data_IF_092668061733
#
_entry.id   IF_092668061733
#
_cell.length_a   1.000
_cell.length_b   1.000
_cell.length_c   1.000
_cell.angle_alpha   90.00
_cell.angle_beta   90.00
_cell.angle_gamma   90.00
#
_symmetry.space_group_name_H-M   'P 1'
#
loop_
_entity.id
_entity.type
_entity.pdbx_description
1 polymer ?
#
# COMPACT_ATOMS: atom_id res chain seq x y z
N UNK A 1 -52.57 -5.34 -15.84
CA UNK A 1 -53.42 -3.85 -16.20
C UNK A 1 -53.59 -2.74 -15.04
N UNK A 2 -52.65 -1.70 -15.69
CA UNK A 2 -52.31 -0.30 -14.68
C UNK A 2 -50.75 -0.33 -13.80
N UNK A 3 -49.74 -0.01 -14.95
CA UNK A 3 -49.66 1.39 -15.16
C UNK A 3 -49.85 2.63 -14.63
N UNK A 4 -48.51 3.22 -14.10
CA UNK A 4 -48.49 4.27 -13.61
C UNK A 4 -46.82 4.87 -13.45
N UNK A 5 -46.51 5.61 -14.18
CA UNK A 5 -46.32 6.89 -14.33
C UNK A 5 -45.50 7.50 -13.35
N UNK A 6 -44.60 8.45 -13.30
CA UNK A 6 -43.84 9.06 -14.81
C UNK A 6 -42.92 10.08 -13.44
N UNK A 7 -41.57 10.63 -14.48
CA UNK A 7 -41.04 11.80 -14.26
C UNK A 7 -39.69 11.62 -12.99
N UNK A 8 -38.49 12.11 -13.13
CA UNK A 8 -37.61 12.73 -14.53
C UNK A 8 -36.78 13.69 -14.35
N UNK A 9 -35.60 13.38 -15.10
CA UNK A 9 -34.54 14.86 -15.42
C UNK A 9 -33.83 15.08 -16.22
N UNK A 10 -33.74 16.01 -16.52
CA UNK A 10 -33.29 15.86 -17.91
C UNK A 10 -31.87 16.42 -18.08
N UNK A 11 -30.78 15.83 -19.05
CA UNK A 11 -29.47 16.18 -19.77
C UNK A 11 -29.88 17.80 -20.05
N UNK A 12 -28.62 18.22 -19.90
CA UNK A 12 -28.34 19.93 -20.27
C UNK A 12 -26.89 19.54 -20.91
N UNK A 13 -26.73 19.67 -22.25
CA UNK A 13 -25.85 19.88 -22.66
C UNK A 13 -24.69 21.23 -22.46
N UNK A 14 -24.06 21.65 -22.54
CA UNK A 14 -23.21 23.20 -22.54
C UNK A 14 -22.04 22.72 -23.10
N UNK A 15 -21.81 23.69 -24.50
CA UNK A 15 -20.60 23.79 -24.97
C UNK A 15 -19.07 24.00 -24.55
N UNK A 16 -17.56 23.56 -25.40
CA UNK A 16 -16.34 23.34 -25.44
C UNK A 16 -16.47 25.28 -25.77
N UNK A 17 -15.50 25.34 -24.97
CA UNK A 17 -14.47 26.71 -25.56
C UNK A 17 -12.76 26.92 -25.16
N UNK A 18 -12.38 26.56 -26.67
CA UNK A 18 -10.90 26.68 -26.69
C UNK A 18 -10.29 28.06 -26.55
N UNK A 19 -9.39 28.23 -25.70
CA UNK A 19 -8.18 29.24 -25.46
C UNK A 19 -7.02 28.70 -25.95
N UNK A 20 -6.84 29.33 -26.82
CA UNK A 20 -5.36 29.43 -27.62
C UNK A 20 -4.61 30.46 -26.94
N UNK A 21 -3.51 30.60 -26.23
CA UNK A 21 -2.52 31.24 -25.87
C UNK A 21 -1.53 31.23 -26.36
N UNK A 22 -0.79 32.49 -27.30
CA UNK A 22 0.36 32.02 -27.92
C UNK A 22 1.53 31.88 -26.88
N UNK A 23 2.47 31.26 -27.48
CA UNK A 23 3.86 31.12 -27.49
C UNK A 23 4.93 32.63 -27.54
N UNK A 24 5.67 32.81 -26.31
CA UNK A 24 6.55 33.84 -26.34
C UNK A 24 8.30 32.74 -26.17
N UNK A 25 8.31 32.55 -27.47
CA UNK A 25 10.00 32.34 -27.24
C UNK A 25 10.61 33.30 -26.93
N UNK A 26 12.34 32.83 -26.47
CA UNK A 26 13.74 33.44 -26.98
C UNK A 26 14.21 34.17 -25.65
N UNK A 27 15.62 34.48 -25.59
CA UNK A 27 16.45 33.28 -25.60
C UNK A 27 17.62 33.34 -24.83
N UNK A 28 18.02 31.66 -24.64
CA UNK A 28 19.40 31.31 -23.57
C UNK A 28 20.84 31.95 -24.51
N UNK A 29 21.35 33.44 -23.83
CA UNK A 29 22.79 33.37 -23.86
C UNK A 29 23.44 32.88 -23.44
N UNK A 30 24.37 31.79 -24.01
CA UNK A 30 25.26 30.91 -23.91
C UNK A 30 26.69 32.26 -24.51
N UNK A 31 28.01 32.21 -23.89
CA UNK A 31 29.24 32.23 -24.27
C UNK A 31 30.29 32.12 -23.47
N UNK A 32 31.13 31.43 -23.83
CA UNK A 32 32.49 30.79 -23.04
C UNK A 32 33.73 31.70 -23.18
N UNK A 33 34.13 31.53 -22.16
CA UNK A 33 35.85 31.94 -21.60
C UNK A 33 36.81 32.82 -22.64
N UNK A 34 37.37 33.36 -21.77
CA UNK A 34 38.61 32.85 -21.71
C UNK A 34 40.03 32.96 -20.51
N UNK A 35 41.03 31.70 -20.43
CA UNK A 35 42.13 31.79 -19.60
C UNK A 35 42.96 33.27 -19.33
N UNK A 36 43.99 33.64 -18.35
CA UNK A 36 44.77 34.09 -18.37
C UNK A 36 44.38 34.03 -16.51
N UNK A 37 46.00 33.88 -15.97
CA UNK A 37 47.34 33.36 -15.61
C UNK A 37 47.82 33.99 -15.27
N UNK A 38 49.30 33.20 -14.21
CA UNK A 38 50.56 33.66 -13.60
C UNK A 38 49.51 34.22 -12.06
N UNK A 39 50.46 34.49 -11.14
CA UNK A 39 51.75 33.44 -10.36
C UNK A 39 51.26 34.18 -9.20
N UNK A 40 52.39 33.49 -7.93
CA UNK A 40 52.83 33.70 -7.02
C UNK A 40 52.20 33.98 -5.71
N UNK A 41 52.33 32.97 -4.10
CA UNK A 41 51.56 33.09 -3.12
C UNK A 41 51.77 34.18 -2.31
N UNK A 42 51.09 34.23 -1.47
CA UNK A 42 51.20 34.57 -0.36
C UNK A 42 50.56 34.09 1.15
N UNK A 43 51.19 33.97 1.89
CA UNK A 43 50.47 33.26 3.73
C UNK A 43 49.67 34.66 3.75
N UNK A 44 48.78 34.32 4.62
CA UNK A 44 47.87 34.96 5.19
C UNK A 44 45.96 34.56 5.40
N UNK A 45 45.86 34.52 6.44
CA UNK A 45 44.69 34.50 6.76
C UNK A 45 43.28 33.52 6.40
N UNK A 46 43.04 32.66 6.64
CA UNK A 46 41.41 32.05 6.40
C UNK A 46 40.31 32.87 7.17
N UNK A 47 39.43 32.91 6.60
CA UNK A 47 38.41 33.66 7.05
C UNK A 47 37.22 32.28 7.40
N UNK A 48 37.37 32.33 8.97
CA UNK A 48 36.18 31.49 9.47
C UNK A 48 34.93 32.00 9.12
N UNK A 49 34.29 30.88 8.10
CA UNK A 49 33.08 30.89 8.06
C UNK A 49 32.54 29.90 8.77
N UNK A 50 31.78 30.65 10.05
CA UNK A 50 31.14 30.15 11.21
C UNK A 50 29.85 29.79 10.68
N UNK A 51 29.52 28.84 10.04
CA UNK A 51 28.19 28.02 9.07
C UNK A 51 28.02 27.10 10.85
N UNK A 52 27.32 28.01 11.44
CA UNK A 52 26.87 27.41 12.84
C UNK A 52 25.49 26.18 12.41
N UNK A 53 26.06 25.01 13.02
CA UNK A 53 25.64 24.03 13.15
C UNK A 53 24.63 24.45 13.93
N UNK A 54 23.33 24.69 13.93
CA UNK A 54 22.08 24.48 14.74
C UNK A 54 22.27 23.32 16.03
N UNK A 55 23.39 23.81 17.25
CA UNK A 55 23.15 22.93 18.16
C UNK A 55 22.20 22.58 18.46
N UNK A 56 21.61 21.47 18.33
CA UNK A 56 20.43 21.31 19.82
C UNK A 56 20.91 21.01 20.85
N UNK A 57 20.09 22.14 21.40
CA UNK A 57 19.84 22.54 22.86
C UNK A 57 20.28 21.11 23.38
N UNK A 58 20.99 21.15 25.12
CA UNK A 58 20.87 20.50 25.78
C UNK A 58 19.35 19.53 26.07
N UNK A 59 19.18 18.36 25.97
CA UNK A 59 17.84 17.54 25.96
C UNK A 59 17.86 17.71 27.19
N UNK A 60 16.80 18.47 27.61
CA UNK A 60 15.92 18.38 28.76
C UNK A 60 15.37 16.98 29.02
N UNK A 61 15.53 16.37 29.79
CA UNK A 61 14.62 15.01 30.54
C UNK A 61 13.52 15.48 32.00
N UNK A 62 12.19 15.02 31.34
CA UNK A 62 11.13 15.32 32.09
C UNK A 62 11.23 13.67 32.84
N UNK A 63 10.76 13.49 33.93
CA UNK A 63 10.90 12.02 34.19
C UNK A 63 8.95 12.03 34.55
N UNK A 64 8.92 10.61 34.50
CA UNK A 64 7.34 10.48 34.87
C UNK A 64 7.63 9.21 35.54
N UNK A 65 6.67 8.64 36.56
CA UNK A 65 6.80 7.89 37.11
C UNK A 65 5.52 7.03 37.96
N UNK A 66 5.14 5.92 38.26
CA UNK A 66 3.33 5.79 38.68
C UNK A 66 3.44 6.16 40.12
N UNK A 67 4.72 6.16 40.82
CA UNK A 67 5.21 6.69 42.05
C UNK A 67 5.52 7.97 42.53
N UNK A 68 5.62 9.00 41.03
CA UNK A 68 5.86 10.49 41.23
C UNK A 68 4.71 11.07 41.72
N UNK A 69 5.13 12.66 42.01
CA UNK A 69 3.80 13.96 42.28
C UNK A 69 3.80 14.72 41.46
N UNK A 70 2.38 15.04 40.92
CA UNK A 70 2.39 16.16 40.12
C UNK A 70 2.67 17.75 40.66
N UNK A 71 3.08 17.79 41.80
CA UNK A 71 3.35 18.82 42.12
C UNK A 71 5.26 18.88 42.55
N UNK A 72 5.75 18.35 41.31
CA UNK A 72 7.17 18.27 41.05
C UNK A 72 7.65 19.21 40.13
N UNK A 73 8.76 19.49 39.63
CA UNK A 73 9.40 19.91 38.59
C UNK A 73 9.66 18.91 37.07
N UNK A 74 9.43 17.32 37.53
CA UNK A 74 9.61 16.73 36.76
C UNK A 74 11.03 16.57 36.05
N UNK A 75 12.56 17.57 36.61
CA UNK A 75 13.68 17.35 36.59
C UNK A 75 14.63 16.73 37.29
N UNK A 76 14.16 17.15 38.68
CA UNK A 76 15.09 17.01 39.68
C UNK A 76 14.34 15.75 40.89
N UNK A 77 12.64 15.98 40.57
CA UNK A 77 11.73 15.24 40.65
C UNK A 77 10.67 14.42 40.48
N UNK A 78 10.21 13.46 39.68
CA UNK A 78 9.54 12.81 38.76
C UNK A 78 7.67 13.06 39.75
N UNK A 79 7.38 13.79 37.84
CA UNK A 79 6.24 13.76 38.13
C UNK A 79 5.45 12.36 38.36
N UNK A 80 3.98 12.36 38.33
CA UNK A 80 3.00 11.25 38.35
C UNK A 80 2.31 11.14 36.80
N UNK A 81 1.99 11.95 36.39
CA UNK A 81 1.60 12.02 35.06
C UNK A 81 1.98 12.77 33.97
N UNK A 82 1.83 11.58 32.89
CA UNK A 82 2.47 12.44 31.54
C UNK A 82 1.85 13.42 31.24
N UNK A 83 -0.03 13.71 31.51
CA UNK A 83 -0.53 14.97 31.75
C UNK A 83 0.34 16.22 31.83
N UNK A 84 1.19 16.15 33.25
CA UNK A 84 1.76 17.01 33.91
C UNK A 84 3.00 17.03 33.50
N UNK A 85 3.39 16.22 32.77
CA UNK A 85 5.00 16.41 32.02
C UNK A 85 4.89 16.88 30.57
N UNK A 86 3.80 17.00 29.91
CA UNK A 86 3.52 17.48 28.91
C UNK A 86 3.33 18.98 28.86
N UNK A 87 2.62 19.64 30.01
CA UNK A 87 2.32 20.54 30.33
C UNK A 87 3.65 21.65 30.79
N UNK A 88 4.60 21.03 31.16
CA UNK A 88 5.87 21.20 31.52
C UNK A 88 6.88 21.66 30.37
N UNK A 89 7.27 20.28 29.56
CA UNK A 89 7.74 20.21 28.41
C UNK A 89 7.85 20.96 27.04
N UNK A 90 8.97 21.53 26.28
CA UNK A 90 9.14 22.73 24.88
C UNK A 90 9.68 21.75 24.74
N UNK A 91 9.72 22.11 22.80
CA UNK A 91 10.26 21.94 21.87
C UNK A 91 11.46 21.21 22.26
N UNK A 92 11.90 20.13 21.73
CA UNK A 92 13.34 19.92 22.30
C UNK A 92 13.43 19.06 23.39
N UNK A 93 13.01 19.25 24.39
CA UNK A 93 12.26 18.02 25.47
C UNK A 93 11.91 16.39 25.13
N UNK A 94 12.75 15.89 26.10
CA UNK A 94 11.98 14.41 26.27
C UNK A 94 11.29 14.12 27.90
N UNK A 95 10.43 13.66 27.17
CA UNK A 95 9.71 13.30 28.45
C UNK A 95 9.39 11.64 28.49
N UNK A 96 10.41 11.42 29.89
CA UNK A 96 10.70 9.87 29.54
C UNK A 96 9.63 9.16 30.91
N UNK A 97 8.65 8.40 30.19
CA UNK A 97 8.16 7.52 31.57
C UNK A 97 8.59 6.19 31.72
N UNK A 98 8.66 5.80 33.50
CA UNK A 98 8.88 4.56 33.66
C UNK A 98 7.86 3.48 33.65
N UNK A 99 8.85 2.47 33.88
CA UNK A 99 7.16 1.07 33.43
C UNK A 99 6.56 1.69 34.47
N UNK A 100 5.15 1.30 33.76
CA UNK A 100 3.62 1.33 34.73
C UNK A 100 2.52 1.63 33.87
N UNK A 101 1.49 1.60 34.26
CA UNK A 101 0.21 2.03 33.53
C UNK A 101 -0.30 3.27 34.13
N UNK A 102 -0.56 3.89 32.54
CA UNK A 102 -1.19 5.46 33.30
C UNK A 102 -2.49 5.30 32.55
N UNK A 103 -3.13 5.46 33.01
CA UNK A 103 -5.17 5.57 33.44
C UNK A 103 -5.25 6.15 34.07
N UNK A 104 -6.87 6.25 33.91
CA UNK A 104 -7.71 7.23 34.60
C UNK A 104 -7.36 6.59 36.11
N UNK A 105 -6.77 5.40 36.89
CA UNK A 105 -6.65 5.36 37.94
C UNK A 105 -5.55 6.09 38.71
N UNK A 106 -4.41 6.35 37.81
CA UNK A 106 -3.05 6.82 38.17
C UNK A 106 -3.17 8.40 37.78
N UNK A 107 -4.61 9.18 37.68
CA UNK A 107 -4.88 10.55 37.19
C UNK A 107 -4.74 11.00 35.85
N UNK A 108 -4.10 9.96 35.09
CA UNK A 108 -4.20 10.76 33.90
C UNK A 108 -5.52 11.04 33.12
N UNK A 109 -5.66 11.75 31.75
CA UNK A 109 -7.07 12.77 31.42
C UNK A 109 -6.30 12.94 29.76
N UNK A 110 -7.26 11.57 29.10
CA UNK A 110 -7.04 11.73 27.58
C UNK A 110 -7.89 12.56 26.67
N UNK A 111 -7.52 13.00 25.35
CA UNK A 111 -5.85 12.86 24.79
C UNK A 111 -4.80 13.51 25.33
N UNK A 112 -3.82 12.91 25.46
CA UNK A 112 -2.55 13.41 25.82
C UNK A 112 -1.96 14.23 24.49
N UNK A 113 -1.88 15.46 24.43
CA UNK A 113 -1.47 16.30 23.35
C UNK A 113 0.29 16.67 23.76
N UNK A 114 0.55 16.03 22.47
CA UNK A 114 1.96 16.49 22.61
C UNK A 114 2.50 17.85 21.93
N UNK A 115 3.15 18.66 22.79
CA UNK A 115 3.57 19.81 22.21
C UNK A 115 4.78 19.95 20.77
N UNK A 116 4.80 20.82 20.36
CA UNK A 116 5.31 20.58 19.01
C UNK A 116 6.75 20.41 18.99
N UNK A 117 7.64 19.40 18.71
CA UNK A 117 9.55 19.11 18.82
C UNK A 117 9.35 18.60 20.19
N UNK A 118 8.36 18.02 20.77
CA UNK A 118 8.97 17.03 22.00
C UNK A 118 8.95 15.93 21.80
N UNK A 119 10.06 14.95 22.56
CA UNK A 119 9.76 13.27 22.09
C UNK A 119 8.95 12.96 23.79
N UNK A 120 8.30 11.98 23.73
CA UNK A 120 7.81 11.36 24.60
C UNK A 120 8.29 9.13 24.16
N UNK A 121 8.94 9.24 25.62
CA UNK A 121 9.37 8.09 25.23
C UNK A 121 9.32 6.78 26.79
N UNK A 122 8.69 5.95 26.72
CA UNK A 122 8.76 4.69 27.34
C UNK A 122 9.98 4.07 27.68
N UNK A 123 10.01 2.99 27.99
CA UNK A 123 10.87 1.92 28.69
C UNK A 123 10.67 1.25 27.27
N UNK A 124 12.47 1.53 26.96
CA UNK A 124 12.71 0.61 26.28
C UNK A 124 13.07 -1.03 26.69
N UNK A 125 12.14 -1.77 25.71
CA UNK A 125 11.44 -3.17 25.48
C UNK A 125 10.01 -3.09 25.87
N UNK A 126 9.22 -2.35 26.81
CA UNK A 126 7.97 -2.25 27.38
C UNK A 126 8.11 -1.80 28.68
N UNK A 127 6.45 -1.74 28.93
CA UNK A 127 6.23 -1.77 30.62
C UNK A 127 5.76 -0.33 30.68
N UNK A 128 5.73 0.95 29.63
CA UNK A 128 5.01 2.12 29.99
C UNK A 128 4.23 1.99 28.84
N UNK A 129 2.85 1.80 29.61
CA UNK A 129 1.60 1.36 28.70
C UNK A 129 0.39 2.69 29.24
N UNK A 130 -0.41 3.61 27.87
CA UNK A 130 -1.01 4.35 28.08
C UNK A 130 -2.73 3.30 28.14
N UNK A 131 -3.10 3.74 29.25
CA UNK A 131 -4.81 2.38 29.04
C UNK A 131 -5.96 3.15 28.95
N UNK A 132 -6.41 3.11 28.43
CA UNK A 132 -7.85 3.51 27.79
C UNK A 132 -8.97 2.99 28.03
N UNK A 133 -9.85 3.62 27.73
CA UNK A 133 -11.49 2.56 27.48
C UNK A 133 -12.28 2.01 26.01
N UNK A 134 -11.53 2.93 25.19
CA UNK A 134 -12.07 2.47 23.74
C UNK A 134 -12.88 3.71 22.99
N UNK A 135 -12.57 4.41 24.21
CA UNK A 135 -14.23 5.76 23.74
C UNK A 135 -13.32 6.84 23.49
N UNK A 136 -11.75 6.87 23.89
CA UNK A 136 -11.40 8.45 23.80
C UNK A 136 -9.95 8.22 22.90
N UNK A 137 -9.41 9.34 22.32
CA UNK A 137 -8.25 8.85 21.92
C UNK A 137 -6.85 8.74 22.81
N UNK A 138 -5.75 8.14 22.73
CA UNK A 138 -4.69 8.29 23.50
C UNK A 138 -3.88 9.74 23.37
N UNK A 139 -3.03 9.44 22.37
CA UNK A 139 -1.97 10.44 22.36
C UNK A 139 -2.88 11.44 20.75
N UNK A 140 -2.40 12.73 21.05
CA UNK A 140 -2.34 13.45 19.26
C UNK A 140 -1.53 14.30 19.36
N UNK A 141 -0.50 14.18 17.99
CA UNK A 141 0.61 14.36 17.71
C UNK A 141 0.62 15.75 16.39
N UNK A 142 0.70 17.30 17.04
CA UNK A 142 1.12 18.28 15.78
C UNK A 142 2.38 17.86 15.11
N UNK A 143 3.09 17.93 15.74
CA UNK A 143 5.36 17.74 15.62
C UNK A 143 5.40 17.12 16.71
N UNK A 144 5.97 16.16 16.66
CA UNK A 144 7.26 15.02 17.69
C UNK A 144 7.54 13.85 17.25
N UNK A 145 8.10 13.17 18.03
CA UNK A 145 8.31 12.02 18.36
C UNK A 145 7.57 11.19 19.44
N UNK A 146 7.10 9.74 19.26
CA UNK A 146 6.76 9.06 19.83
C UNK A 146 7.22 7.28 20.12
N UNK A 147 7.97 7.04 21.38
CA UNK A 147 9.30 6.24 21.07
C UNK A 147 8.85 5.03 22.20
N UNK A 148 8.77 3.72 21.95
CA UNK A 148 8.81 2.79 22.95
C UNK A 148 7.71 2.82 24.18
N UNK A 149 6.59 3.30 23.63
CA UNK A 149 5.01 2.94 24.80
C UNK A 149 4.17 1.90 24.43
N UNK A 150 3.65 1.66 24.88
CA UNK A 150 2.58 0.73 24.66
C UNK A 150 1.01 1.47 25.10
N UNK A 151 0.30 1.42 23.60
CA UNK A 151 -1.04 2.15 23.75
C UNK A 151 -1.89 0.76 23.87
N UNK A 152 -2.95 1.17 24.75
CA UNK A 152 -4.21 -0.08 25.15
C UNK A 152 -5.01 -0.04 25.05
N UNK A 153 -6.02 -0.08 24.52
CA UNK A 153 -7.76 -0.26 24.21
C UNK A 153 -8.05 1.86 24.37
N UNK A 154 -7.84 2.12 23.17
CA UNK A 154 -8.07 3.38 22.90
C UNK A 154 -9.13 3.50 21.70
N UNK A 155 -9.96 4.53 21.24
CA UNK A 155 -10.84 4.89 20.07
C UNK A 155 -9.62 5.17 19.15
N UNK A 156 -8.72 5.75 19.21
CA UNK A 156 -7.65 6.28 18.33
C UNK A 156 -6.41 5.98 19.12
N UNK A 157 -5.54 5.39 18.80
CA UNK A 157 -4.18 5.32 19.52
C UNK A 157 -3.37 6.13 19.37
N UNK A 158 -3.16 6.89 18.40
CA UNK A 158 -2.17 7.64 17.80
C UNK A 158 -2.81 8.70 16.54
N UNK A 159 -3.42 10.18 16.82
CA UNK A 159 -3.67 10.89 16.13
C UNK A 159 -2.46 11.63 15.48
N UNK A 160 -2.52 11.57 14.35
CA UNK A 160 -1.20 12.78 13.49
C UNK A 160 -1.86 13.57 12.74
N UNK A 161 -1.76 15.07 12.96
CA UNK A 161 -2.14 16.15 12.30
C UNK A 161 -1.16 16.66 11.54
N UNK A 162 0.37 16.62 11.69
CA UNK A 162 1.56 17.31 11.25
C UNK A 162 2.52 16.04 11.33
N UNK A 163 3.51 16.54 11.85
CA UNK A 163 4.86 16.04 11.27
C UNK A 163 5.54 14.52 12.58
N UNK A 164 5.16 13.65 12.43
CA UNK A 164 5.72 12.70 13.68
C UNK A 164 6.80 11.81 13.07
N UNK A 165 7.14 11.47 14.28
CA UNK A 165 8.18 10.21 13.87
C UNK A 165 7.78 9.22 15.08
N UNK A 166 7.27 7.93 14.94
CA UNK A 166 6.92 6.18 15.38
C UNK A 166 8.20 5.43 15.73
N UNK A 167 8.37 5.14 17.33
CA UNK A 167 9.29 4.21 16.82
C UNK A 167 9.22 3.16 17.68
N UNK A 168 9.21 2.05 18.08
CA UNK A 168 9.40 0.49 19.11
C UNK A 168 7.68 0.76 19.44
N UNK A 169 6.59 1.07 18.85
CA UNK A 169 5.18 1.51 19.37
C UNK A 169 4.71 -0.40 19.41
N UNK A 170 3.93 -0.37 20.43
CA UNK A 170 2.99 -1.49 20.67
C UNK A 170 1.60 -1.04 21.17
N UNK A 171 0.92 -0.99 20.18
CA UNK A 171 -0.70 -0.60 19.99
C UNK A 171 -1.88 -1.78 20.22
N UNK A 172 -2.68 -2.47 21.22
CA UNK A 172 -3.05 -2.60 21.35
C UNK A 172 -4.73 -2.84 21.18
N UNK A 173 -5.72 -3.51 20.94
CA UNK A 173 -7.51 -3.10 21.06
C UNK A 173 -7.97 -2.03 21.06
N UNK A 174 -7.12 -0.96 20.41
CA UNK A 174 -7.38 0.48 20.26
C UNK A 174 -8.33 0.36 18.65
N UNK A 175 -9.80 0.71 18.29
CA UNK A 175 -10.60 0.68 17.56
C UNK A 175 -9.89 1.13 16.15
N UNK A 176 -8.95 2.42 16.28
CA UNK A 176 -7.95 2.73 15.32
C UNK A 176 -6.86 2.66 15.84
N UNK A 177 -5.91 1.90 15.38
CA UNK A 177 -4.21 2.24 16.14
C UNK A 177 -3.20 3.38 15.86
N UNK A 178 -3.43 3.91 14.82
CA UNK A 178 -3.21 5.24 14.01
C UNK A 178 -3.98 5.82 12.67
N UNK A 179 -4.36 7.27 12.93
CA UNK A 179 -4.86 7.87 12.46
C UNK A 179 -3.98 8.89 12.15
N UNK A 180 -4.19 9.06 10.08
CA UNK A 180 -3.33 10.76 10.01
C UNK A 180 -4.45 10.88 8.97
N UNK A 181 -4.24 12.06 8.93
CA UNK A 181 -5.36 13.22 8.32
C UNK A 181 -5.10 14.39 7.44
N UNK A 182 -5.41 15.54 6.68
CA UNK A 182 -4.98 16.19 5.79
C UNK A 182 -3.43 16.21 5.53
N UNK A 183 -2.52 17.59 5.71
CA UNK A 183 -1.01 17.11 5.44
C UNK A 183 -0.19 16.42 6.19
N UNK A 184 -0.32 15.63 7.35
CA UNK A 184 0.39 14.94 8.44
C UNK A 184 1.09 13.77 7.20
N UNK A 185 2.54 14.06 8.13
CA UNK A 185 4.23 13.09 7.54
C UNK A 185 4.44 12.57 8.56
N UNK A 186 4.43 11.17 8.49
CA UNK A 186 4.90 10.13 9.10
C UNK A 186 5.93 9.51 8.80
N UNK A 187 6.73 9.34 9.73
CA UNK A 187 8.26 8.34 10.25
C UNK A 187 7.81 7.32 10.93
N UNK A 188 7.73 5.66 10.52
CA UNK A 188 7.79 4.85 11.93
C UNK A 188 8.60 3.43 11.83
N UNK A 189 9.18 3.42 12.67
CA UNK A 189 9.79 1.70 12.73
C UNK A 189 9.63 0.91 13.78
N UNK A 190 9.36 -0.26 13.81
CA UNK A 190 9.31 -1.14 14.41
C UNK A 190 7.56 -0.99 15.28
N UNK A 191 6.94 -1.01 14.35
CA UNK A 191 5.69 -0.89 14.95
C UNK A 191 5.05 -2.19 15.00
N UNK A 192 4.13 -2.47 16.09
CA UNK A 192 3.28 -3.59 16.17
C UNK A 192 2.26 -3.33 16.75
N UNK A 193 1.44 -3.71 15.74
CA UNK A 193 -0.34 -3.41 16.66
C UNK A 193 -1.50 -4.50 16.23
N UNK A 194 -2.14 -4.83 17.56
CA UNK A 194 -2.80 -6.33 17.92
C UNK A 194 -4.44 -5.23 17.99
N UNK A 195 -5.28 -6.06 17.38
CA UNK A 195 -7.01 -5.65 17.30
C UNK A 195 -7.53 -6.72 18.01
N UNK A 196 -8.75 -6.50 18.46
CA UNK A 196 -9.63 -7.29 19.12
C UNK A 196 -9.99 -8.49 18.21
N UNK A 197 -10.03 -9.69 17.86
CA UNK A 197 -10.97 -10.83 17.28
C UNK A 197 -11.95 -10.00 17.08
N UNK A 198 -12.40 -10.32 16.01
CA UNK A 198 -14.02 -10.20 15.29
C UNK A 198 -14.71 -8.47 15.83
N UNK A 199 -13.86 -7.84 16.15
CA UNK A 199 -14.06 -6.47 16.34
C UNK A 199 -13.53 -5.52 14.95
N UNK A 200 -12.90 -5.88 14.18
CA UNK A 200 -12.75 -5.48 12.70
C UNK A 200 -12.23 -4.38 13.10
N UNK A 201 -11.31 -4.26 14.41
CA UNK A 201 -10.25 -2.85 14.30
C UNK A 201 -9.13 -2.31 13.33
N UNK A 202 -8.86 -1.39 13.32
CA UNK A 202 -8.00 -0.81 11.96
C UNK A 202 -6.71 -0.38 12.80
N UNK A 203 -5.55 -0.50 11.62
CA UNK A 203 -4.21 -0.55 12.35
C UNK A 203 -3.71 0.76 11.29
N UNK A 204 -3.54 1.13 10.50
CA UNK A 204 -3.10 2.76 10.36
C UNK A 204 -4.76 3.11 8.74
N UNK A 205 -4.92 4.19 9.48
CA UNK A 205 -6.06 5.39 8.55
C UNK A 205 -5.15 6.09 7.78
N UNK A 206 -5.38 6.11 6.62
CA UNK A 206 -4.53 7.51 5.72
C UNK A 206 -5.63 8.49 4.98
N UNK A 207 -5.85 9.34 5.18
CA UNK A 207 -6.75 10.78 4.33
C UNK A 207 -6.26 11.88 4.24
N UNK A 208 -6.66 12.63 3.00
CA UNK A 208 -6.44 13.73 2.37
C UNK A 208 -4.75 13.86 2.08
N UNK A 209 -3.39 14.24 2.26
CA UNK A 209 -2.71 14.07 1.78
C UNK A 209 -1.84 13.74 2.46
N UNK A 210 -2.09 13.12 3.27
CA UNK A 210 -0.93 12.25 4.57
C UNK A 210 -0.22 11.13 3.63
N UNK A 211 0.82 11.23 4.26
CA UNK A 211 1.83 10.57 3.99
C UNK A 211 2.44 9.80 4.80
N UNK A 212 2.75 8.66 4.19
CA UNK A 212 3.50 7.48 5.80
C UNK A 212 4.42 6.69 5.02
N UNK A 213 5.94 6.83 5.81
CA UNK A 213 6.80 5.88 5.64
C UNK A 213 6.98 5.12 6.60
N UNK A 214 7.05 3.79 6.47
CA UNK A 214 7.40 3.04 7.43
C UNK A 214 7.91 1.52 7.25
N UNK A 215 9.46 1.39 8.28
CA UNK A 215 10.39 0.36 7.58
C UNK A 215 9.81 -0.89 8.12
N UNK A 216 9.02 -1.38 9.47
CA UNK A 216 8.73 -2.31 9.51
C UNK A 216 7.62 -2.18 10.48
N UNK A 217 6.47 -2.83 10.02
CA UNK A 217 4.54 -3.00 10.42
C UNK A 217 4.61 -4.43 10.86
N UNK A 218 4.55 -4.72 11.58
CA UNK A 218 3.61 -6.36 12.44
C UNK A 218 2.43 -6.02 12.63
N UNK A 219 1.24 -6.37 11.96
CA UNK A 219 -0.27 -6.23 12.54
C UNK A 219 -0.77 -8.14 12.87
N UNK A 220 -1.60 -8.18 13.48
CA UNK A 220 -2.98 -9.10 13.76
C UNK A 220 -3.80 -8.81 14.59
N UNK A 221 -4.97 -9.61 13.96
CA UNK A 221 -6.21 -9.45 14.50
C UNK A 221 -6.94 -8.22 14.28
N UNK A 222 -6.69 -7.78 12.49
CA UNK A 222 -7.63 -6.21 12.45
C UNK A 222 -8.23 -6.65 11.39
N UNK A 223 -8.96 -6.23 11.26
CA UNK A 223 -9.94 -6.19 9.50
C UNK A 223 -9.29 -5.37 8.70
N UNK A 224 -8.83 -4.17 8.71
CA UNK A 224 -7.89 -3.47 8.18
C UNK A 224 -6.34 -3.01 8.53
N UNK A 225 -5.44 -3.57 7.51
CA UNK A 225 -4.18 -3.22 8.60
C UNK A 225 -3.76 -1.84 8.39
N UNK A 226 -4.25 -1.26 6.96
CA UNK A 226 -3.75 -0.07 6.28
C UNK A 226 -4.91 0.71 5.29
N UNK A 227 -5.55 1.48 5.52
CA UNK A 227 -6.45 2.32 4.58
C UNK A 227 -5.83 3.14 4.04
N UNK A 228 -5.71 3.82 2.63
CA UNK A 228 -4.89 4.73 2.34
C UNK A 228 -6.15 5.30 1.25
N UNK A 229 -6.37 6.45 1.44
CA UNK A 229 -7.87 7.54 0.93
C UNK A 229 -7.48 8.56 0.31
N UNK A 230 -8.41 9.30 -0.84
CA UNK A 230 -8.07 10.62 -1.19
C UNK A 230 -7.03 10.79 -1.70
N UNK A 231 -5.90 11.65 -1.24
CA UNK A 231 -4.32 11.52 -2.15
C UNK A 231 -3.21 10.99 -1.25
N UNK A 232 -3.59 10.42 0.04
CA UNK A 232 -2.86 9.70 1.02
C UNK A 232 -1.60 8.77 0.25
N UNK A 233 -0.60 8.97 0.77
CA UNK A 233 0.68 8.10 0.44
C UNK A 233 1.21 7.25 1.40
N UNK A 234 1.59 6.38 0.95
CA UNK A 234 2.02 5.05 1.69
C UNK A 234 3.28 4.30 1.30
N UNK A 235 4.72 4.09 2.02
CA UNK A 235 5.51 3.38 1.77
C UNK A 235 5.84 2.47 2.54
N UNK A 236 5.95 1.03 2.79
CA UNK A 236 6.14 0.46 3.40
C UNK A 236 7.16 -1.02 3.50
N UNK A 237 8.04 -0.82 4.23
CA UNK A 237 9.06 -1.84 4.06
C UNK A 237 8.96 -3.21 5.29
N UNK A 238 9.44 -4.38 5.07
CA UNK A 238 9.25 -5.44 5.73
C UNK A 238 9.02 -5.36 6.94
N UNK A 239 7.41 -5.94 6.60
CA UNK A 239 6.24 -6.00 7.08
C UNK A 239 5.63 -7.80 6.95
N UNK A 240 4.92 -7.80 8.36
CA UNK A 240 4.18 -9.01 8.81
C UNK A 240 2.85 -8.63 9.13
N UNK A 241 1.58 -9.38 7.82
CA UNK A 241 0.29 -8.43 8.11
C UNK A 241 -0.49 -9.55 8.03
N UNK A 242 -1.14 -9.73 9.10
CA UNK A 242 -2.67 -11.17 9.35
C UNK A 242 -3.94 -10.20 9.20
N UNK A 243 -4.79 -10.51 8.61
CA UNK A 243 -6.37 -9.70 9.05
C UNK A 243 -6.44 -10.93 9.47
N UNK A 244 -7.76 -10.56 10.59
CA UNK A 244 -8.85 -11.47 11.28
C UNK A 244 -10.03 -12.25 10.05
N UNK A 245 -9.63 -12.81 10.09
CA UNK A 245 -10.03 -14.07 9.58
C UNK A 245 -11.97 -13.38 9.45
N UNK A 246 -12.52 -13.42 10.24
CA UNK A 246 -14.25 -13.43 10.91
C UNK A 246 -14.27 -11.53 10.39
N UNK A 247 -13.21 -11.37 10.24
CA UNK A 247 -14.03 -9.53 9.46
C UNK A 247 -13.94 -9.97 8.00
N UNK A 248 -14.98 -8.90 7.39
CA UNK A 248 -15.09 -8.70 6.13
C UNK A 248 -14.36 -7.92 5.26
N UNK A 249 -13.56 -6.68 5.68
CA UNK A 249 -12.49 -5.90 5.05
C UNK A 249 -11.50 -6.41 4.69
N UNK A 250 -10.58 -5.88 3.48
CA UNK A 250 -9.17 -6.37 3.20
C UNK A 250 -8.44 -5.84 3.83
N UNK A 251 -7.11 -6.59 3.41
CA UNK A 251 -6.03 -6.24 4.73
C UNK A 251 -5.58 -5.14 4.48
N UNK A 252 -5.33 -4.63 3.08
CA UNK A 252 -4.77 -3.20 2.62
C UNK A 252 -6.35 -2.87 2.35
N UNK A 253 -6.80 -1.91 2.53
CA UNK A 253 -7.83 -1.08 1.63
C UNK A 253 -7.68 0.30 0.96
N UNK A 254 -7.14 0.24 -0.50
CA UNK A 254 -6.92 0.83 -1.20
C UNK A 254 -7.72 1.64 -1.63
N UNK A 255 -7.84 3.39 -2.25
CA UNK A 255 -8.80 4.13 -2.29
C UNK A 255 -7.76 5.71 -2.44
N UNK A 256 -6.75 5.72 -2.52
CA UNK A 256 -6.26 7.02 -2.72
C UNK A 256 -5.69 7.02 -4.83
N UNK A 257 -6.02 8.20 -4.74
CA UNK A 257 -5.32 8.59 -6.30
C UNK A 257 -4.01 8.58 -6.36
N UNK A 258 -2.90 8.48 -5.66
CA UNK A 258 -1.52 8.86 -5.18
C UNK A 258 -0.93 7.15 -4.91
N UNK A 259 0.58 7.34 -4.76
CA UNK A 259 0.94 6.02 -4.55
C UNK A 259 1.13 4.90 -3.23
N UNK A 260 0.39 4.13 -3.29
CA UNK A 260 0.99 3.12 -2.82
C UNK A 260 2.31 2.38 -2.88
N UNK A 261 3.68 1.90 -1.90
CA UNK A 261 4.17 0.95 -2.16
C UNK A 261 4.65 0.22 -1.44
N UNK A 262 4.48 -1.56 -1.49
CA UNK A 262 5.06 -2.12 -0.50
C UNK A 262 6.29 -2.79 -0.81
N UNK A 263 6.75 -3.30 0.02
CA UNK A 263 8.47 -4.01 -0.61
C UNK A 263 8.90 -4.71 0.64
N UNK A 264 9.32 -5.83 0.52
CA UNK A 264 9.14 -7.19 1.24
C UNK A 264 8.22 -6.90 2.16
N UNK A 265 6.93 -7.45 2.36
CA UNK A 265 5.80 -7.78 2.76
C UNK A 265 4.88 -8.54 2.70
N UNK A 266 4.72 -9.30 3.71
CA UNK A 266 4.00 -10.55 3.55
C UNK A 266 2.52 -10.45 4.45
N UNK A 267 1.55 -10.62 3.45
CA UNK A 267 0.05 -10.59 4.40
C UNK A 267 -0.15 -11.50 4.20
N UNK A 268 -0.49 -12.68 5.33
CA UNK A 268 -0.27 -14.19 5.65
C UNK A 268 -1.89 -14.58 6.37
N UNK A 269 -3.45 -14.61 5.67
CA UNK A 269 -4.54 -14.57 6.00
C UNK A 269 -5.29 -13.47 6.28
N UNK A 270 -6.32 -13.56 6.91
CA UNK A 270 -7.52 -12.56 5.97
C UNK A 270 -8.47 -12.58 4.78
N UNK A 271 -9.62 -11.81 5.10
CA UNK A 271 -10.57 -12.59 3.66
C UNK A 271 -10.19 -12.03 2.34
N UNK A 272 -9.26 -10.55 2.41
CA UNK A 272 -8.80 -9.74 0.90
C UNK A 272 -7.89 -9.94 1.35
N UNK A 273 -6.68 -10.17 0.61
CA UNK A 273 -5.34 -9.67 0.75
C UNK A 273 -5.05 -7.92 0.51
N UNK A 274 -5.49 -7.49 -0.65
CA UNK A 274 -5.67 -6.11 -0.86
C UNK A 274 -6.63 -5.68 -2.12
N UNK A 275 -7.17 -4.78 -1.58
CA UNK A 275 -8.57 -4.34 -2.30
C UNK A 275 -8.40 -2.92 -2.99
N UNK A 276 -8.54 -2.66 -4.34
CA UNK A 276 -8.47 -1.45 -5.26
C UNK A 276 -10.02 -0.33 -5.26
N UNK A 277 -9.99 0.55 -5.15
CA UNK A 277 -11.58 1.17 -4.90
C UNK A 277 -11.96 1.33 -5.58
N UNK A 278 -12.81 1.10 -6.28
CA UNK A 278 -13.66 0.71 -7.35
C UNK A 278 -14.20 2.31 -8.39
N UNK A 279 -13.89 2.86 -7.78
CA UNK A 279 -14.92 5.25 -8.15
C UNK A 279 -14.06 6.37 -8.62
N UNK A 280 -13.79 5.98 -10.24
CA UNK A 280 -13.14 7.22 -10.38
C UNK A 280 -12.57 6.76 -12.16
N UNK A 281 -12.11 8.36 -12.83
CA UNK A 281 -11.17 7.88 -13.59
C UNK A 281 -10.04 7.90 -13.72
N UNK A 282 -9.51 8.45 -12.30
CA UNK A 282 -7.87 8.58 -12.37
C UNK A 282 -7.43 7.51 -11.84
N UNK A 283 -6.81 6.25 -12.12
CA UNK A 283 -6.09 5.46 -11.51
C UNK A 283 -5.21 5.67 -10.46
N UNK A 284 -4.75 5.72 -9.32
CA UNK A 284 -3.91 5.41 -8.26
C UNK A 284 -2.92 4.59 -8.30
N UNK A 285 -1.66 4.64 -8.25
CA UNK A 285 -0.22 3.91 -8.47
C UNK A 285 0.23 3.12 -7.16
N UNK A 286 0.09 1.63 -7.65
CA UNK A 286 0.57 0.88 -6.25
C UNK A 286 1.80 0.00 -6.64
N UNK A 287 2.82 -0.24 -5.72
CA UNK A 287 4.06 -0.87 -6.51
C UNK A 287 3.94 -2.08 -5.10
N UNK A 288 4.41 -3.12 -5.72
CA UNK A 288 4.20 -4.26 -5.05
C UNK A 288 5.71 -5.23 -4.96
N UNK A 289 6.64 -5.15 -4.37
CA UNK A 289 8.51 -5.66 -5.00
C UNK A 289 8.72 -6.42 -3.67
N UNK A 290 10.12 -7.21 -4.08
CA UNK A 290 10.93 -7.18 -3.38
C UNK A 290 10.54 -8.44 -2.31
N UNK A 291 10.54 -10.04 -3.00
CA UNK A 291 9.97 -11.52 -2.43
C UNK A 291 8.95 -10.84 -1.31
N UNK A 292 8.03 -9.76 -1.68
CA UNK A 292 6.84 -9.71 -1.22
C UNK A 292 5.58 -10.68 -1.41
N UNK A 293 4.31 -10.95 -0.21
CA UNK A 293 3.64 -12.05 -0.84
C UNK A 293 2.23 -12.17 -0.47
N UNK A 294 1.18 -12.18 -1.04
CA UNK A 294 -0.29 -12.48 -0.32
C UNK A 294 -0.83 -14.11 -0.36
N UNK A 295 -1.17 -14.51 0.65
CA UNK A 295 -1.36 -15.92 0.44
C UNK A 295 -1.93 -15.94 1.79
N UNK A 296 -2.77 -17.14 1.84
CA UNK A 296 -3.70 -17.89 2.33
C UNK A 296 -4.98 -16.78 2.94
N UNK A 297 -5.07 -16.17 2.36
CA UNK A 297 -7.04 -15.53 1.76
C UNK A 297 -7.89 -16.58 2.12
N UNK A 298 -8.74 -16.27 2.87
CA UNK A 298 -9.91 -16.97 2.84
C UNK A 298 -10.91 -16.78 1.30
N UNK A 299 -10.71 -15.84 0.98
CA UNK A 299 -10.86 -14.63 -0.31
C UNK A 299 -10.08 -14.66 -1.64
N UNK A 300 -10.08 -13.79 -2.28
CA UNK A 300 -8.95 -13.39 -3.22
C UNK A 300 -7.61 -12.48 -2.50
N UNK A 301 -6.33 -13.15 -3.47
CA UNK A 301 -5.25 -12.27 -3.14
C UNK A 301 -5.27 -10.42 -3.15
N UNK A 302 -5.34 -10.42 -4.67
CA UNK A 302 -6.33 -8.86 -4.70
C UNK A 302 -7.26 -8.83 -5.60
N UNK A 303 -8.19 -7.94 -5.53
CA UNK A 303 -9.30 -7.45 -5.92
C UNK A 303 -9.38 -6.10 -6.30
N UNK A 304 -10.43 -5.50 -7.03
CA UNK A 304 -11.08 -4.62 -7.56
C UNK A 304 -10.46 -4.00 -8.86
N UNK A 305 -10.64 -2.64 -8.91
CA UNK A 305 -10.14 -2.13 -10.43
C UNK A 305 -10.25 -0.89 -10.32
N UNK A 306 -9.59 -0.30 -11.49
CA UNK A 306 -8.58 1.40 -11.93
C UNK A 306 -7.58 1.34 -11.05
N UNK A 307 -6.48 0.64 -11.28
CA UNK A 307 -5.41 0.80 -10.54
C UNK A 307 -3.95 1.18 -12.08
N UNK A 308 -2.93 1.41 -11.56
CA UNK A 308 -1.48 1.19 -12.45
C UNK A 308 -0.77 0.45 -11.34
N UNK A 309 -0.89 -0.82 -11.16
CA UNK A 309 -0.37 -1.86 -10.31
C UNK A 309 0.95 -2.58 -11.17
N UNK A 310 1.79 -2.09 -10.28
CA UNK A 310 3.32 -2.87 -10.50
C UNK A 310 4.00 -3.69 -9.69
N UNK A 311 3.64 -5.20 -10.09
CA UNK A 311 4.29 -6.03 -8.87
C UNK A 311 5.42 -6.56 -9.47
N UNK A 312 6.67 -7.23 -9.16
CA UNK A 312 7.55 -7.30 -9.22
C UNK A 312 8.38 -8.57 -7.89
N UNK A 313 8.64 -9.49 -8.45
CA UNK A 313 9.07 -10.42 -7.73
C UNK A 313 8.03 -10.70 -6.47
N UNK A 314 6.71 -11.20 -6.64
CA UNK A 314 5.41 -11.32 -5.51
C UNK A 314 5.00 -12.42 -5.49
N UNK A 315 4.66 -13.19 -4.74
CA UNK A 315 3.97 -14.44 -4.76
C UNK A 315 2.84 -13.94 -4.19
N UNK A 316 1.59 -14.43 -4.71
CA UNK A 316 0.01 -14.81 -4.71
C UNK A 316 -0.42 -16.22 -4.55
N UNK A 317 -0.61 -16.60 -3.78
CA UNK A 317 -0.39 -18.13 -3.34
C UNK A 317 -2.01 -18.78 -2.37
N UNK A 318 -1.94 -20.30 -2.38
CA UNK A 318 -2.91 -20.47 -1.31
C UNK A 318 -4.08 -19.90 -1.12
N UNK A 319 -5.01 -18.78 -2.03
CA UNK A 319 -6.05 -17.92 -1.21
C UNK A 319 -7.32 -18.75 -2.00
N UNK A 320 -8.45 -18.92 -1.00
CA UNK A 320 -9.38 -19.30 -1.22
C UNK A 320 -10.23 -18.81 -2.58
N UNK A 321 -9.74 -17.81 -2.97
CA UNK A 321 -10.63 -17.48 -4.75
C UNK A 321 -9.46 -17.52 -5.56
N UNK A 322 -9.18 -16.27 -5.99
CA UNK A 322 -8.42 -15.87 -7.13
C UNK A 322 -7.42 -15.47 -7.12
N UNK A 323 -5.55 -15.70 -7.42
CA UNK A 323 -4.59 -14.69 -7.29
C UNK A 323 -5.16 -13.52 -7.30
N UNK A 324 -5.43 -12.92 -8.35
CA UNK A 324 -6.51 -11.49 -8.88
C UNK A 324 -7.52 -11.35 -9.79
N UNK A 325 -8.61 -10.73 -9.09
CA UNK A 325 -10.05 -10.53 -10.02
C UNK A 325 -10.07 -8.95 -10.09
N UNK A 326 -9.59 -8.49 -11.09
CA UNK A 326 -9.67 -7.14 -11.35
C UNK A 326 -10.71 -6.93 -12.55
N UNK A 327 -11.55 -5.03 -12.50
CA UNK A 327 -12.04 -4.94 -13.33
C UNK A 327 -12.59 -4.00 -14.43
N UNK A 328 -10.32 -3.85 -13.90
CA UNK A 328 -9.99 -2.96 -14.85
C UNK A 328 -8.76 -2.34 -14.50
N UNK A 329 -7.90 -1.13 -15.11
CA UNK A 329 -6.28 -1.05 -14.81
C UNK A 329 -5.30 -1.45 -15.55
N UNK A 330 -4.33 -1.20 -15.27
CA UNK A 330 -2.96 -1.84 -15.69
C UNK A 330 -1.65 -2.32 -15.03
N UNK A 331 -2.01 -3.55 -15.46
CA UNK A 331 -1.53 -5.13 -14.18
C UNK A 331 0.03 -4.87 -14.78
N UNK A 332 1.20 -4.79 -14.50
CA UNK A 332 2.70 -4.60 -14.67
C UNK A 332 3.03 -5.74 -13.72
N UNK A 333 3.07 -7.04 -14.41
CA UNK A 333 3.73 -8.33 -13.69
C UNK A 333 4.71 -9.13 -14.04
N UNK A 334 5.58 -8.87 -13.05
CA UNK A 334 7.25 -9.21 -13.13
C UNK A 334 7.46 -10.31 -12.25
N UNK A 335 8.40 -11.35 -12.82
CA UNK A 335 8.95 -12.57 -11.57
C UNK A 335 7.65 -12.62 -10.49
N UNK A 336 6.27 -12.28 -10.58
CA UNK A 336 5.50 -13.24 -10.34
C UNK A 336 5.16 -14.38 -10.04
N UNK A 337 4.54 -15.15 -8.91
CA UNK A 337 4.39 -16.43 -8.61
C UNK A 337 2.94 -16.39 -8.27
N UNK A 338 1.89 -17.02 -9.26
CA UNK A 338 0.64 -16.85 -8.81
C UNK A 338 -0.07 -18.73 -9.13
N UNK A 339 0.37 -19.53 -7.73
CA UNK A 339 -0.28 -20.83 -7.28
C UNK A 339 -1.06 -20.71 -6.44
N UNK A 340 -1.26 -22.44 -6.81
CA UNK A 340 -2.38 -22.87 -5.47
C UNK A 340 -3.33 -21.93 -5.04
N UNK A 341 -4.07 -20.91 -5.81
CA UNK A 341 -5.07 -20.29 -5.98
C UNK A 341 -6.82 -21.03 -6.15
N UNK A 342 -7.64 -21.48 -5.30
CA UNK A 342 -9.01 -22.21 -5.59
C UNK A 342 -9.48 -21.92 -6.66
N UNK A 343 -9.46 -20.77 -7.05
CA UNK A 343 -9.96 -20.53 -8.61
C UNK A 343 -9.13 -19.89 -9.67
N UNK A 344 -9.69 -18.97 -10.71
CA UNK A 344 -8.19 -18.68 -11.25
C UNK A 344 -7.12 -17.95 -10.83
N UNK A 345 -5.53 -18.32 -11.72
CA UNK A 345 -4.53 -17.68 -11.00
C UNK A 345 -5.24 -16.02 -11.11
N UNK A 346 -5.41 -15.74 -12.38
CA UNK A 346 -5.79 -14.25 -13.19
C UNK A 346 -7.40 -14.22 -13.32
N UNK A 347 -7.88 -12.97 -13.01
CA UNK A 347 -8.63 -12.95 -13.81
C UNK A 347 -9.06 -11.48 -14.25
N UNK A 348 -9.51 -10.60 -15.28
CA UNK A 348 -9.62 -9.67 -15.81
C UNK A 348 -10.62 -9.50 -16.34
N UNK A 349 -11.03 -7.94 -16.04
CA UNK A 349 -12.34 -7.68 -17.31
C UNK A 349 -12.07 -6.14 -17.26
N UNK A 350 -11.78 -5.57 -18.31
CA UNK A 350 -12.70 -3.92 -18.77
C UNK A 350 -13.89 -4.00 -18.20
N UNK A 351 -13.92 -2.72 -17.69
CA UNK A 351 -15.13 -2.07 -17.22
C UNK A 351 -15.45 -1.22 -18.36
N UNK A 352 -15.53 -1.28 -19.25
CA UNK A 352 -15.48 -0.59 -20.39
C UNK A 352 -14.97 -0.64 -21.73
N UNK A 353 -15.69 -0.39 -23.12
CA UNK A 353 -14.64 0.22 -24.31
C UNK A 353 -13.42 1.14 -24.50
N UNK A 354 -13.51 1.88 -22.89
CA UNK A 354 -12.51 3.03 -22.92
C UNK A 354 -11.83 2.50 -21.68
N UNK A 355 -12.47 2.10 -20.45
CA UNK A 355 -11.63 1.85 -19.36
C UNK A 355 -11.26 0.42 -19.16
N UNK A 356 -10.03 -0.31 -20.05
CA UNK A 356 -9.85 -1.41 -20.39
C UNK A 356 -9.13 -2.14 -18.90
N UNK A 357 -9.12 -3.33 -18.89
CA UNK A 357 -8.04 -4.34 -18.20
C UNK A 357 -7.06 -4.72 -18.98
N UNK A 358 -5.57 -4.47 -18.67
CA UNK A 358 -4.43 -4.41 -19.08
C UNK A 358 -3.67 -5.33 -18.12
N UNK A 359 -3.23 -6.44 -18.95
CA UNK A 359 -2.01 -7.12 -18.54
C UNK A 359 -1.12 -6.68 -19.34
N UNK A 360 0.11 -6.74 -18.53
CA UNK A 360 1.39 -7.29 -19.02
C UNK A 360 2.17 -8.47 -17.68
N UNK A 361 2.81 -9.44 -18.39
CA UNK A 361 3.11 -10.17 -17.86
C UNK A 361 4.55 -11.03 -18.39
N UNK A 362 5.40 -10.67 -17.49
CA UNK A 362 6.88 -11.69 -17.77
C UNK A 362 7.61 -12.52 -16.62
N UNK A 363 8.25 -13.46 -17.29
CA UNK A 363 9.18 -14.06 -16.33
C UNK A 363 8.14 -14.42 -15.21
N UNK A 364 7.41 -14.61 -15.44
CA UNK A 364 5.92 -14.98 -14.16
C UNK A 364 5.78 -16.47 -14.17
N UNK A 365 5.41 -17.16 -13.31
CA UNK A 365 4.84 -18.33 -13.12
C UNK A 365 3.11 -18.51 -12.51
N UNK A 366 2.09 -19.17 -13.52
CA UNK A 366 1.06 -19.39 -13.04
C UNK A 366 0.41 -20.67 -13.01
N UNK A 367 0.15 -21.52 -12.25
CA UNK A 367 0.38 -22.95 -12.05
C UNK A 367 -0.39 -23.27 -10.97
N UNK A 368 -0.80 -24.40 -11.15
CA UNK A 368 -1.41 -25.01 -9.66
C UNK A 368 -2.23 -24.32 -9.61
N UNK A 369 -3.72 -23.92 -10.39
CA UNK A 369 -4.26 -22.98 -9.94
C UNK A 369 -6.41 -23.57 -10.00
N UNK A 370 -7.39 -24.01 -9.38
CA UNK A 370 -7.87 -24.61 -8.92
C UNK A 370 -9.08 -24.48 -10.47
N UNK A 371 -8.87 -23.23 -11.14
CA UNK A 371 -9.48 -22.77 -12.28
C UNK A 371 -8.24 -22.78 -13.62
N UNK A 372 -8.78 -21.82 -14.45
CA UNK A 372 -7.92 -21.20 -15.61
C UNK A 372 -6.65 -20.32 -14.74
N UNK A 373 -5.24 -20.64 -15.46
CA UNK A 373 -4.02 -19.94 -14.69
C UNK A 373 -4.74 -18.57 -15.61
N UNK A 374 -4.56 -18.58 -16.60
CA UNK A 374 -5.16 -16.60 -16.74
C UNK A 374 -6.48 -16.54 -17.25
N UNK A 375 -7.66 -15.88 -17.09
CA UNK A 375 -9.15 -15.77 -17.98
C UNK A 375 -9.33 -14.17 -18.26
N UNK A 376 -8.97 -13.75 -19.35
CA UNK A 376 -9.07 -12.39 -20.06
C UNK A 376 -10.79 -12.29 -20.41
N UNK A 377 -11.48 -11.43 -19.90
CA UNK A 377 -13.22 -11.16 -20.00
C UNK A 377 -12.91 -10.56 -20.49
N UNK A 378 -13.66 -9.78 -21.94
CA UNK A 378 -14.77 -8.22 -22.26
C UNK A 378 -13.27 -6.95 -22.15
N UNK A 379 -13.51 -6.48 -23.32
CA UNK A 379 -12.53 -5.24 -23.33
C UNK A 379 -11.31 -5.54 -21.88
N UNK A 380 -10.36 -6.49 -22.50
CA UNK A 380 -8.98 -6.87 -21.64
C UNK A 380 -8.22 -6.95 -23.12
N UNK A 381 -6.88 -6.15 -22.67
CA UNK A 381 -5.87 -6.30 -23.74
C UNK A 381 -4.91 -6.98 -23.10
N UNK A 382 -4.04 -7.82 -23.29
CA UNK A 382 -2.78 -8.80 -22.71
C UNK A 382 -1.78 -9.05 -23.84
N UNK A 383 -0.45 -8.45 -22.68
CA UNK A 383 0.50 -9.22 -23.74
C UNK A 383 1.54 -9.91 -22.58
N UNK A 384 1.49 -10.99 -23.12
CA UNK A 384 2.41 -12.43 -22.15
C UNK A 384 3.58 -12.31 -22.88
N UNK A 385 3.87 -11.58 -24.02
CA UNK A 385 5.10 -11.64 -24.52
C UNK A 385 4.89 -11.81 -26.04
N UNK A 386 5.82 -10.81 -26.21
CA UNK A 386 5.67 -10.31 -27.70
C UNK A 386 6.84 -10.76 -28.70
N UNK A 387 6.97 -10.93 -30.02
CA UNK A 387 8.03 -11.08 -30.78
C UNK A 387 9.42 -10.24 -30.40
N UNK A 388 9.58 -9.17 -30.37
CA UNK A 388 10.66 -8.57 -29.80
C UNK A 388 10.90 -8.33 -28.05
N UNK A 389 9.96 -9.15 -27.37
CA UNK A 389 10.00 -9.05 -26.43
C UNK A 389 9.47 -10.01 -25.43
N UNK A 390 10.01 -11.16 -25.40
CA UNK A 390 9.58 -12.73 -25.24
C UNK A 390 9.17 -12.72 -23.73
N UNK A 391 7.82 -13.37 -23.24
CA UNK A 391 7.06 -13.48 -22.26
C UNK A 391 8.02 -14.00 -21.36
N UNK A 392 8.84 -15.43 -21.25
CA UNK A 392 9.70 -15.76 -20.41
C UNK A 392 8.79 -16.58 -19.28
N UNK A 393 7.16 -16.41 -19.08
CA UNK A 393 6.40 -17.32 -18.47
C UNK A 393 6.01 -18.32 -18.71
N UNK A 394 6.07 -19.16 -17.52
CA UNK A 394 5.28 -20.94 -16.98
C UNK A 394 3.75 -20.98 -16.92
N UNK A 395 3.04 -21.01 -17.84
CA UNK A 395 1.82 -21.40 -17.62
C UNK A 395 1.26 -22.49 -17.68
N UNK A 396 1.13 -23.22 -16.77
CA UNK A 396 0.88 -24.57 -17.05
C UNK A 396 0.29 -25.64 -15.07
N UNK A 397 -0.11 -26.41 -15.49
CA UNK A 397 -0.20 -27.00 -14.07
C UNK A 397 -1.85 -26.65 -13.36
N UNK A 398 -2.47 -25.86 -13.93
CA UNK A 398 -3.62 -25.11 -14.00
C UNK A 398 -4.99 -26.47 -14.34
N UNK A 399 -5.93 -26.33 -13.03
CA UNK A 399 -6.98 -27.40 -13.29
C UNK A 399 -8.11 -27.32 -14.52
N UNK A 400 -7.91 -25.58 -15.03
CA UNK A 400 -8.76 -25.18 -16.30
C UNK A 400 -7.50 -25.43 -17.58
N UNK A 401 -8.32 -23.94 -18.23
CA UNK A 401 -7.20 -24.25 -19.31
C UNK A 401 -6.09 -23.05 -18.79
N UNK A 402 -4.56 -23.09 -19.72
CA UNK A 402 -3.56 -22.11 -19.18
C UNK A 402 -3.88 -20.71 -19.64
N UNK A 403 -4.59 -20.77 -20.52
CA UNK A 403 -5.53 -19.40 -20.86
C UNK A 403 -6.32 -19.08 -21.50
N UNK A 404 -7.70 -18.36 -20.56
CA UNK A 404 -9.05 -18.65 -21.47
C UNK A 404 -9.40 -17.17 -21.63
N UNK A 405 -9.24 -16.70 -23.32
CA UNK A 405 -9.81 -15.54 -23.56
C UNK A 405 -10.91 -15.45 -24.17
N UNK A 406 -12.20 -14.79 -23.29
CA UNK A 406 -13.74 -15.10 -23.56
C UNK A 406 -14.61 -13.59 -23.83
N UNK A 407 -15.44 -13.10 -23.94
CA UNK A 407 -16.19 -12.77 -24.20
C UNK A 407 -17.10 -11.95 -25.35
N UNK A 408 -17.76 -10.63 -25.01
CA UNK A 408 -18.79 -10.36 -26.32
C UNK A 408 -18.06 -9.35 -27.06
N UNK A 409 -17.49 -8.61 -26.16
CA UNK A 409 -16.98 -6.90 -26.52
C UNK A 409 -15.26 -6.98 -26.72
N UNK A 410 -15.27 -6.00 -27.77
CA UNK A 410 -13.44 -5.79 -27.32
C UNK A 410 -12.32 -6.58 -27.68
N UNK A 411 -12.97 -7.96 -28.35
CA UNK A 411 -12.09 -8.86 -29.16
C UNK A 411 -10.72 -8.24 -29.77
N UNK A 412 -9.65 -8.81 -29.59
CA UNK A 412 -8.17 -8.67 -29.83
C UNK A 412 -7.52 -9.91 -29.53
N UNK A 413 -6.62 -9.59 -30.64
CA UNK A 413 -5.44 -10.91 -30.42
C UNK A 413 -4.55 -10.09 -28.85
N UNK A 414 -4.32 -11.55 -28.22
CA UNK A 414 -3.61 -11.02 -27.20
C UNK A 414 -1.85 -11.97 -27.68
N UNK A 415 -0.99 -11.14 -27.29
CA UNK A 415 0.32 -11.60 -27.55
C UNK A 415 0.55 -12.77 -26.36
N UNK A 416 1.06 -13.47 -26.35
CA UNK A 416 2.14 -14.80 -26.01
C UNK A 416 2.80 -15.83 -26.32
N UNK A 417 4.21 -14.81 -27.06
CA UNK A 417 5.22 -15.50 -27.73
C UNK A 417 6.12 -15.58 -26.72
N UNK A 418 6.87 -16.65 -26.53
CA UNK A 418 8.34 -16.97 -25.62
C UNK A 418 7.43 -17.74 -24.20
N UNK A 419 6.79 -18.22 -24.37
CA UNK A 419 6.07 -18.51 -23.00
C UNK A 419 6.42 -20.26 -23.39
N UNK A 420 6.21 -20.81 -21.64
CA UNK A 420 6.20 -22.28 -21.59
C UNK A 420 4.78 -23.01 -20.85
N UNK A 421 4.12 -23.65 -21.90
CA UNK A 421 2.81 -24.45 -21.02
C UNK A 421 2.78 -25.71 -21.23
N UNK A 422 1.73 -26.52 -21.05
CA UNK A 422 1.73 -27.47 -21.16
C UNK A 422 2.19 -28.59 -22.50
N UNK A 423 3.09 -29.28 -22.36
CA UNK A 423 4.03 -30.24 -22.87
C UNK A 423 3.17 -30.94 -24.28
N UNK A 424 2.92 -31.34 -25.33
CA UNK A 424 2.39 -31.74 -26.01
C UNK A 424 0.95 -31.89 -26.52
N UNK A 425 0.23 -30.46 -25.99
CA UNK A 425 -0.88 -29.81 -25.87
C UNK A 425 -1.20 -28.79 -26.94
N UNK A 426 -2.05 -29.12 -27.59
CA UNK A 426 -2.61 -28.04 -28.47
C UNK A 426 -1.50 -27.45 -29.81
N UNK A 427 -0.74 -28.35 -30.33
CA UNK A 427 0.98 -28.32 -31.22
C UNK A 427 2.34 -27.85 -30.10
N UNK A 428 1.85 -27.53 -28.73
CA UNK A 428 2.97 -27.37 -28.43
C UNK A 428 4.15 -28.36 -28.42
N UNK A 429 5.44 -28.58 -28.59
CA UNK A 429 6.43 -29.37 -28.29
C UNK A 429 6.65 -29.75 -26.93
N UNK A 430 7.33 -30.86 -26.81
CA UNK A 430 7.88 -31.65 -26.12
C UNK A 430 7.97 -30.84 -24.59
N UNK A 431 8.52 -29.47 -24.91
CA UNK A 431 8.48 -28.73 -24.14
C UNK A 431 7.97 -27.61 -23.30
N UNK A 432 6.67 -27.85 -24.33
CA UNK A 432 5.64 -27.10 -23.76
C UNK A 432 5.66 -25.58 -24.75
N UNK A 433 6.60 -25.45 -25.75
CA UNK A 433 7.00 -24.28 -26.86
C UNK A 433 5.85 -24.36 -27.95
N UNK A 434 5.56 -23.43 -28.20
CA UNK A 434 5.13 -23.12 -29.91
C UNK A 434 6.31 -22.08 -30.33
N UNK A 435 6.45 -22.74 -31.50
CA UNK A 435 7.92 -22.55 -32.71
C UNK A 435 7.24 -21.90 -34.00
N UNK A 436 7.80 -21.18 -34.16
CA UNK A 436 7.38 -20.46 -35.93
C UNK A 436 6.35 -19.53 -35.84
N UNK A 437 6.04 -19.11 -34.59
CA UNK A 437 4.87 -18.02 -34.69
C UNK A 437 3.32 -18.20 -34.69
N UNK A 438 2.54 -19.01 -33.68
CA UNK A 438 1.42 -19.95 -34.03
C UNK A 438 0.32 -18.83 -33.90
N UNK A 439 -0.26 -18.65 -34.43
CA UNK A 439 -2.10 -17.59 -34.32
C UNK A 439 -3.09 -18.44 -34.25
N UNK A 440 -3.22 -18.64 -33.48
CA UNK A 440 -4.61 -19.70 -32.69
C UNK A 440 -5.84 -18.30 -32.72
N UNK A 441 -7.07 -19.01 -33.48
CA UNK A 441 -7.87 -17.87 -33.69
C UNK A 441 -9.36 -19.10 -32.95
N UNK A 442 -10.33 -18.38 -32.67
CA UNK A 442 -11.43 -18.75 -31.50
C UNK A 442 -12.31 -18.89 -33.16
N UNK A 443 -13.18 -20.02 -32.30
CA UNK A 443 -13.53 -20.98 -30.99
C UNK A 443 -12.70 -21.56 -31.22
N UNK A 444 -12.08 -21.93 -29.89
CA UNK A 444 -11.61 -23.39 -29.30
C UNK A 444 -12.02 -23.23 -27.76
N UNK A 445 -12.99 -24.52 -27.62
CA UNK A 445 -13.63 -24.70 -26.92
C UNK A 445 -12.58 -25.03 -25.37
N UNK A 446 -13.09 -24.80 -24.26
CA UNK A 446 -12.68 -24.89 -22.86
C UNK A 446 -12.79 -26.09 -22.14
N UNK A 447 -11.66 -26.73 -22.94
CA UNK A 447 -11.38 -28.35 -21.89
C UNK A 447 -10.64 -27.88 -21.22
N UNK A 448 -10.26 -29.21 -20.32
CA UNK A 448 -9.54 -28.96 -18.81
C UNK A 448 -8.72 -29.72 -19.43
N UNK A 449 -6.85 -29.32 -19.01
CA UNK A 449 -5.93 -29.30 -19.50
C UNK A 449 -5.44 -28.85 -20.82
N UNK A 450 -6.08 -28.19 -21.65
CA UNK A 450 -5.54 -27.44 -22.55
C UNK A 450 -4.56 -26.03 -22.33
N UNK A 451 -4.05 -25.99 -23.04
CA UNK A 451 -2.91 -24.86 -22.85
C UNK A 451 -4.00 -23.37 -23.14
N UNK A 452 -5.10 -23.52 -24.06
CA UNK A 452 -5.76 -22.25 -24.53
C UNK A 452 -7.07 -22.80 -24.78
N UNK A 453 -8.08 -22.01 -24.62
CA UNK A 453 -9.46 -21.30 -25.27
C UNK A 453 -9.68 -20.45 -25.28
N UNK A 454 -10.51 -19.85 -26.24
CA UNK A 454 -10.88 -18.89 -26.98
C UNK A 454 -12.44 -18.61 -27.40
N UNK A 455 -13.17 -17.22 -27.24
CA UNK A 455 -14.10 -17.48 -27.85
C UNK A 455 -13.99 -17.12 -29.22
N UNK A 456 -15.07 -16.98 -30.07
CA UNK A 456 -15.03 -16.58 -31.41
C UNK A 456 -14.88 -15.29 -31.58
N UNK A 457 -13.75 -14.89 -32.46
CA UNK A 457 -13.50 -12.97 -32.58
C UNK A 457 -12.19 -12.77 -31.81
N UNK A 458 -12.16 -13.73 -30.73
CA UNK A 458 -10.41 -13.69 -30.10
C UNK A 458 -9.44 -14.39 -30.88
N UNK A 459 -8.42 -14.24 -30.86
CA UNK A 459 -7.35 -15.02 -30.90
C UNK A 459 -5.51 -14.59 -30.15
N UNK A 460 -4.96 -15.63 -29.78
CA UNK A 460 -3.84 -15.72 -29.52
C UNK A 460 -2.57 -15.69 -30.72
N UNK A 461 -1.20 -14.99 -30.48
CA UNK A 461 0.02 -15.15 -30.97
C UNK A 461 0.68 -15.59 -30.05
N UNK A 462 1.22 -17.05 -30.45
CA UNK A 462 2.06 -17.85 -29.40
C UNK A 462 3.33 -18.11 -29.89
#
# INVERSE_FOLDING_TARGET
MRLGALLGTTLLCIPLTLVLACVGDEPVAANPAPFGGTDAGEAGTQPSVDAGAEAAGPTTSIQVTPEGNDNADGYLKPVKTLKRALGIAKAGDTVKLAAGRYDASSGETFPAKVPDGVTVMGLAGGGSILGGTRAEPAIVVGSGTIQDLEIDSFKVGIHVSGTASLKGLRIRKSVTAIAADGAAKITAQDIDITGNLTSCDAGVALSGDADLTVVSLATRSLGTTLSAEANATATVGKSRWEGDPGCNDPVLAFATKKRVALSETVLDGGRVGIAFGTAGTTPGAFDFAKASAVRNMSGNALVGGNVTATLNDVELSMNGRMGIEASSGAWDLKAVSIKQNAVAGIYLQGASAIVKGKLLLRSSTVTQNGGDGIYLFDNTQGDLGTGASAGGNTIAGNAGAGINVAGFTGATTISAVGNTWRPSVQSANALGRYVGGVSANGPVARVTGNNYAITAGWSLDL
#
